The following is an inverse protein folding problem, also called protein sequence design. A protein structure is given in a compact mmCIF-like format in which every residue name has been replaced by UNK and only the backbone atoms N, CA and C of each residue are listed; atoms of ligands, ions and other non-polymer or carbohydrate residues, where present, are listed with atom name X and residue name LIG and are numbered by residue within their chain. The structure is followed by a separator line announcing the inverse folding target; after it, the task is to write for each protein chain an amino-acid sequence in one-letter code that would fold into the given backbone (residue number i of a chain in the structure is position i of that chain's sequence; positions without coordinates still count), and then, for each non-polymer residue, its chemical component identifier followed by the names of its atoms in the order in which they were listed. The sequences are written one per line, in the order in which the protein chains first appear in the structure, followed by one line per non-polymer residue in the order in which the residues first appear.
data_IF_830933082049
#
_entry.id   IF_830933082049
#
_cell.length_a   1.000
_cell.length_b   1.000
_cell.length_c   1.000
_cell.angle_alpha   90.00
_cell.angle_beta   90.00
_cell.angle_gamma   90.00
#
_symmetry.space_group_name_H-M   'P 1'
#
loop_
_entity.id
_entity.type
_entity.pdbx_description
1 polymer ?
#
# COMPACT_ATOMS: atom_id res chain seq x y z
N UNK A 1 6.62 -27.68 -10.00
CA UNK A 1 6.76 -26.18 -10.85
C UNK A 1 7.75 -25.59 -10.22
N UNK A 2 8.18 -24.61 -11.17
CA UNK A 2 9.28 -23.23 -11.09
C UNK A 2 8.57 -22.11 -11.21
N UNK A 3 9.09 -21.08 -10.09
CA UNK A 3 8.63 -19.65 -9.93
C UNK A 3 9.66 -19.01 -10.17
N UNK A 4 9.83 -18.16 -11.18
CA UNK A 4 10.87 -17.32 -10.77
C UNK A 4 10.15 -15.67 -10.87
N UNK A 5 10.90 -14.60 -9.91
CA UNK A 5 10.27 -13.47 -10.09
C UNK A 5 11.52 -12.50 -9.54
N UNK A 6 10.92 -11.34 -9.90
CA UNK A 6 12.30 -10.19 -9.93
C UNK A 6 11.47 -9.46 -8.98
N UNK A 7 10.29 -9.42 -8.03
CA UNK A 7 10.16 -8.75 -7.13
C UNK A 7 10.75 -9.69 -6.11
N UNK A 8 11.33 -8.88 -4.83
CA UNK A 8 12.01 -9.20 -3.89
C UNK A 8 10.82 -9.54 -2.98
N UNK A 9 11.24 -10.68 -1.79
CA UNK A 9 10.46 -11.23 -0.78
C UNK A 9 10.89 -10.18 0.32
N UNK A 10 9.55 -9.56 1.12
CA UNK A 10 9.36 -9.08 2.33
C UNK A 10 9.70 -7.69 2.17
N UNK A 11 9.50 -7.16 1.05
CA UNK A 11 10.01 -5.62 0.46
C UNK A 11 9.07 -4.55 0.75
N UNK A 12 7.51 -5.35 1.21
CA UNK A 12 5.99 -4.41 0.74
C UNK A 12 5.59 -4.43 -0.47
N UNK A 13 6.04 -4.86 -1.19
CA UNK A 13 5.66 -4.55 -2.86
C UNK A 13 4.90 -5.57 -3.53
N UNK A 14 4.22 -6.71 -2.52
CA UNK A 14 3.24 -7.66 -3.10
C UNK A 14 4.02 -8.91 -3.33
N UNK A 15 4.91 -9.42 -3.15
CA UNK A 15 5.95 -10.70 -3.71
C UNK A 15 4.62 -12.02 -3.60
N UNK A 16 4.08 -11.64 -2.72
CA UNK A 16 3.10 -13.06 -2.41
C UNK A 16 2.24 -13.24 -3.48
N UNK A 17 1.25 -11.63 -3.47
CA UNK A 17 0.38 -11.56 -4.39
C UNK A 17 0.80 -11.93 -5.70
N UNK A 18 1.64 -11.60 -6.38
CA UNK A 18 2.42 -11.64 -7.70
C UNK A 18 2.07 -13.09 -7.90
N UNK A 19 2.89 -14.09 -6.70
CA UNK A 19 3.16 -15.37 -6.66
C UNK A 19 1.31 -15.76 -6.96
N UNK A 20 0.17 -15.52 -6.15
CA UNK A 20 -0.93 -15.87 -6.36
C UNK A 20 -1.47 -15.94 -7.36
N UNK A 21 -1.27 -14.72 -7.94
CA UNK A 21 -2.02 -13.83 -9.12
C UNK A 21 -1.81 -14.63 -10.48
N UNK A 22 -0.12 -15.21 -9.96
CA UNK A 22 0.52 -16.54 -11.98
C UNK A 22 -0.07 -17.65 -11.34
N UNK A 23 -0.32 -17.87 -10.26
CA UNK A 23 -0.54 -19.90 -10.18
C UNK A 23 -2.26 -19.52 -10.71
N UNK A 24 -3.07 -18.64 -10.28
CA UNK A 24 -4.25 -18.04 -10.70
C UNK A 24 -4.71 -18.01 -12.15
N UNK A 25 -3.68 -17.27 -12.29
CA UNK A 25 -3.65 -16.90 -13.95
C UNK A 25 -3.07 -18.08 -15.08
N UNK A 26 -2.52 -19.39 -14.21
CA UNK A 26 -1.63 -20.35 -15.14
C UNK A 26 -2.83 -21.47 -14.89
N UNK A 27 -3.62 -21.48 -13.88
CA UNK A 27 -4.54 -22.97 -13.68
C UNK A 27 -5.99 -22.57 -13.13
N UNK A 28 -5.90 -21.55 -13.11
CA UNK A 28 -7.83 -21.54 -13.24
C UNK A 28 -8.58 -21.53 -14.46
N UNK A 29 -9.51 -22.50 -14.37
CA UNK A 29 -10.28 -23.10 -15.94
C UNK A 29 -11.20 -22.25 -15.94
N UNK A 30 -12.61 -20.95 -15.42
CA UNK A 30 -12.78 -20.14 -15.65
C UNK A 30 -12.49 -18.64 -15.30
N UNK A 31 -11.44 -18.19 -15.67
CA UNK A 31 -10.75 -17.17 -15.75
C UNK A 31 -11.67 -15.85 -15.52
N UNK A 32 -12.31 -14.92 -14.44
CA UNK A 32 -11.96 -13.94 -14.67
C UNK A 32 -11.04 -12.67 -15.31
N UNK A 33 -11.21 -12.43 -16.49
CA UNK A 33 -9.94 -11.72 -17.28
C UNK A 33 -10.56 -10.47 -16.92
N UNK A 34 -9.13 -9.54 -17.72
CA UNK A 34 -9.27 -8.13 -17.61
C UNK A 34 -9.94 -7.69 -19.04
N UNK A 35 -10.00 -8.03 -19.78
CA UNK A 35 -10.52 -8.11 -21.05
C UNK A 35 -11.76 -8.34 -21.09
N UNK A 36 -12.41 -9.18 -20.42
CA UNK A 36 -13.75 -8.81 -20.14
C UNK A 36 -14.31 -7.43 -19.37
N UNK A 37 -16.01 -7.14 -19.40
CA UNK A 37 -16.25 -6.49 -18.59
C UNK A 37 -16.08 -6.40 -17.22
N UNK A 38 -15.19 -6.00 -16.63
CA UNK A 38 -14.57 -6.00 -15.20
C UNK A 38 -15.51 -5.43 -14.49
N UNK A 39 -16.36 -5.86 -13.68
CA UNK A 39 -17.96 -5.48 -12.96
C UNK A 39 -17.33 -5.46 -11.50
N UNK A 40 -18.23 -4.78 -10.99
CA UNK A 40 -17.89 -4.37 -9.33
C UNK A 40 -17.98 -6.06 -9.00
N UNK A 41 -18.35 -6.91 -9.25
CA UNK A 41 -19.10 -7.97 -8.59
C UNK A 41 -17.99 -9.39 -9.58
N UNK A 42 -17.94 -9.14 -10.16
CA UNK A 42 -16.66 -10.01 -10.87
C UNK A 42 -14.95 -9.73 -9.98
N UNK A 43 -14.86 -8.41 -9.97
CA UNK A 43 -13.58 -7.78 -8.90
C UNK A 43 -13.87 -8.07 -7.29
N UNK A 44 -15.06 -8.10 -6.86
CA UNK A 44 -15.31 -8.69 -5.46
C UNK A 44 -15.08 -10.41 -5.65
N UNK A 45 -15.65 -11.44 -6.92
CA UNK A 45 -15.31 -12.52 -6.67
C UNK A 45 -13.78 -12.46 -6.71
N UNK A 46 -13.49 -12.08 -7.14
CA UNK A 46 -11.80 -12.50 -7.81
C UNK A 46 -10.89 -11.94 -6.28
N UNK A 47 -11.31 -11.46 -5.64
CA UNK A 47 -10.61 -10.66 -4.07
C UNK A 47 -10.68 -11.39 -3.03
N UNK A 48 -12.40 -12.41 -3.52
CA UNK A 48 -12.28 -13.45 -2.47
C UNK A 48 -11.52 -14.90 -2.64
N UNK A 49 -11.55 -15.08 -4.23
CA UNK A 49 -10.79 -16.60 -4.54
C UNK A 49 -9.15 -15.80 -3.95
N UNK A 50 -8.71 -14.57 -4.53
CA UNK A 50 -7.41 -14.39 -3.91
C UNK A 50 -7.06 -14.58 -2.34
N UNK A 51 -8.24 -13.40 -1.62
CA UNK A 51 -8.24 -13.76 -0.17
C UNK A 51 -7.65 -15.48 0.01
N UNK A 52 -8.51 -16.49 -0.37
CA UNK A 52 -8.94 -17.92 0.16
C UNK A 52 -7.32 -18.54 -0.09
N UNK A 53 -6.96 -17.47 -1.50
CA UNK A 53 -5.03 -18.41 -2.00
C UNK A 53 -4.11 -17.85 -1.22
N UNK A 54 -4.30 -16.79 -0.78
CA UNK A 54 -2.81 -16.02 -0.19
C UNK A 54 -3.29 -16.69 1.44
N UNK A 55 -4.42 -16.67 1.93
CA UNK A 55 -4.52 -16.97 3.76
C UNK A 55 -3.95 -18.30 3.63
N UNK A 56 -3.78 -19.23 2.35
CA UNK A 56 -2.88 -20.70 2.70
C UNK A 56 -1.24 -20.24 3.22
N UNK A 57 -1.08 -19.05 3.01
CA UNK A 57 0.71 -18.77 3.45
C UNK A 57 0.98 -17.79 4.33
N UNK A 58 -0.06 -17.28 4.60
CA UNK A 58 -0.22 -15.76 5.87
C UNK A 58 -1.54 -16.12 6.64
N UNK A 59 -2.28 -17.12 6.77
CA UNK A 59 -2.79 -17.26 7.56
C UNK A 59 -4.57 -16.16 6.79
N UNK A 60 -4.83 -15.28 8.00
CA UNK A 60 -6.04 -14.18 6.96
C UNK A 60 -4.95 -13.05 5.87
N UNK A 61 -5.43 -13.54 4.52
CA UNK A 61 -5.30 -12.02 3.42
C UNK A 61 -6.54 -11.53 3.57
N UNK A 62 -6.33 -10.23 2.87
CA UNK A 62 -7.56 -9.28 2.40
C UNK A 62 -7.63 -9.51 0.80
N UNK A 63 -6.90 -10.48 0.41
CA UNK A 63 -6.80 -10.72 -1.80
C UNK A 63 -6.35 -9.68 -2.43
N UNK A 64 -6.27 -8.62 -1.01
CA UNK A 64 -5.70 -6.95 -2.36
C UNK A 64 -4.70 -7.17 -3.54
N UNK A 65 -3.72 -7.71 -2.43
CA UNK A 65 -2.39 -7.58 -3.31
C UNK A 65 -2.37 -8.38 -4.56
N UNK A 66 -2.74 -9.74 -4.39
CA UNK A 66 -2.67 -10.25 -5.53
C UNK A 66 -3.85 -9.93 -6.47
N UNK A 67 -5.14 -9.34 -6.59
CA UNK A 67 -6.12 -8.72 -7.16
C UNK A 67 -4.99 -7.24 -8.05
N UNK A 68 -4.66 -6.55 -7.25
CA UNK A 68 -3.76 -5.64 -7.53
C UNK A 68 -2.92 -5.70 -9.01
N UNK A 69 -1.88 -7.44 -8.53
CA UNK A 69 -1.06 -7.73 -8.99
C UNK A 69 -1.13 -8.34 -10.46
N UNK A 70 -2.95 -9.18 -10.19
CA UNK A 70 -3.47 -9.83 -11.55
C UNK A 70 -4.15 -8.88 -12.55
N UNK A 71 -4.44 -7.99 -11.88
CA UNK A 71 -5.37 -6.99 -12.98
C UNK A 71 -4.03 -6.14 -13.48
N UNK A 72 -3.28 -5.76 -13.15
CA UNK A 72 -2.07 -4.56 -13.22
C UNK A 72 -2.47 -3.58 -13.71
N UNK A 73 -3.76 -2.93 -13.13
CA UNK A 73 -4.30 -1.55 -12.84
C UNK A 73 -4.45 -0.87 -11.23
N UNK A 74 -4.34 0.05 -11.60
CA UNK A 74 -4.72 1.11 -9.84
C UNK A 74 -6.09 0.68 -9.56
N UNK A 75 -6.42 -0.09 -8.52
CA UNK A 75 -7.72 0.29 -7.91
C UNK A 75 -8.00 1.37 -6.57
N UNK A 76 -9.06 1.43 -6.54
CA UNK A 76 -9.76 2.58 -5.38
C UNK A 76 -10.11 1.65 -4.31
N UNK A 77 -9.97 1.76 -3.16
CA UNK A 77 -10.64 1.22 -2.04
C UNK A 77 -11.20 1.86 -1.17
N UNK A 78 -12.51 2.30 -1.27
CA UNK A 78 -13.49 2.61 -0.70
C UNK A 78 -14.22 1.96 0.61
N UNK A 79 -14.14 0.99 0.37
CA UNK A 79 -14.40 -0.09 1.99
C UNK A 79 -14.07 -1.77 1.51
N UNK A 80 -14.57 -2.70 2.21
CA UNK A 80 -14.33 -3.72 1.93
C UNK A 80 -14.83 -4.44 1.07
N UNK A 81 -16.08 -3.69 0.93
CA UNK A 81 -17.00 -4.34 -0.26
C UNK A 81 -16.84 -3.30 -1.88
N UNK A 82 -16.36 -1.90 -1.35
CA UNK A 82 -16.82 -0.69 -2.36
C UNK A 82 -14.60 -1.02 -3.23
N UNK A 83 -14.49 -1.21 -4.36
CA UNK A 83 -13.17 -1.22 -5.03
C UNK A 83 -13.54 -1.72 -6.78
N UNK A 84 -12.77 -0.44 -6.69
CA UNK A 84 -13.24 -0.02 -8.14
C UNK A 84 -11.69 0.68 -8.93
N UNK A 85 -11.66 0.31 -10.30
CA UNK A 85 -10.55 1.05 -11.08
C UNK A 85 -10.22 2.00 -10.70
N UNK A 86 -9.22 2.90 -10.87
CA UNK A 86 -8.57 4.08 -10.76
C UNK A 86 -8.24 4.49 -11.79
N UNK A 87 -8.41 5.71 -12.59
CA UNK A 87 -6.98 6.58 -13.78
C UNK A 87 -6.42 7.31 -12.85
N UNK A 88 -4.94 7.03 -13.15
CA UNK A 88 -4.03 7.78 -13.21
C UNK A 88 -3.88 9.03 -13.74
N UNK A 89 -3.86 10.14 -13.22
CA UNK A 89 -3.72 11.55 -14.06
C UNK A 89 -2.84 11.28 -14.93
N UNK A 90 -2.97 11.69 -16.26
CA UNK A 90 -1.52 12.04 -17.11
C UNK A 90 -0.69 12.83 -16.52
N UNK A 91 -0.05 13.01 -15.89
CA UNK A 91 1.57 13.97 -16.10
C UNK A 91 1.69 14.52 -17.41
N UNK A 92 1.61 15.68 -17.76
CA UNK A 92 2.07 16.39 -19.12
C UNK A 92 3.66 16.81 -18.46
N UNK A 93 4.03 17.50 -17.49
CA UNK A 93 4.91 18.11 -17.09
C UNK A 93 5.04 18.05 -15.63
N UNK A 94 5.66 17.15 -14.32
CA UNK A 94 6.32 17.46 -13.04
C UNK A 94 6.96 17.95 -12.69
N UNK A 95 6.97 18.49 -11.55
CA UNK A 95 8.60 18.98 -10.85
C UNK A 95 8.44 18.14 -9.37
N UNK A 96 7.88 16.99 -9.57
CA UNK A 96 8.06 16.31 -8.37
C UNK A 96 8.48 14.92 -9.21
N UNK A 97 8.70 14.03 -7.95
CA UNK A 97 8.30 12.68 -8.17
C UNK A 97 8.15 11.56 -7.32
N UNK A 98 7.59 10.01 -7.55
CA UNK A 98 7.26 9.44 -6.87
C UNK A 98 8.46 8.28 -6.88
N UNK A 99 9.35 7.95 -5.47
CA UNK A 99 10.37 7.39 -5.57
C UNK A 99 10.21 6.34 -4.32
N UNK A 100 11.28 5.09 -4.84
CA UNK A 100 11.23 3.77 -3.69
C UNK A 100 12.13 3.97 -3.07
N UNK A 101 12.34 3.85 -1.71
CA UNK A 101 13.64 3.94 -0.78
C UNK A 101 14.43 3.17 -0.12
N UNK A 102 15.14 2.06 -0.81
CA UNK A 102 15.30 0.76 -0.56
C UNK A 102 15.73 0.95 1.12
N UNK A 103 15.35 0.14 2.60
CA UNK A 103 15.80 -0.18 3.25
C UNK A 103 16.94 -1.18 3.87
N UNK A 104 17.03 -1.94 2.88
CA UNK A 104 18.42 -2.82 2.71
C UNK A 104 18.45 -4.21 4.01
N UNK A 105 17.24 -3.99 4.48
CA UNK A 105 16.58 -5.19 5.58
C UNK A 105 15.36 -5.48 4.74
N UNK A 106 15.05 -6.83 5.50
CA UNK A 106 14.03 -7.32 5.01
C UNK A 106 12.62 -7.25 6.10
N UNK A 107 11.53 -6.77 5.35
CA UNK A 107 10.01 -6.73 6.85
C UNK A 107 9.54 -7.65 7.14
N UNK A 108 9.41 -7.99 8.21
CA UNK A 108 8.42 -8.91 8.54
C UNK A 108 6.63 -8.44 9.26
N UNK A 109 6.02 -8.73 8.97
CA UNK A 109 4.68 -8.21 8.66
C UNK A 109 4.32 -8.72 10.52
N UNK A 110 4.58 -9.80 10.59
CA UNK A 110 3.75 -10.35 12.21
C UNK A 110 3.84 -9.58 13.15
N UNK A 111 5.59 -8.92 13.46
CA UNK A 111 5.55 -8.33 14.47
C UNK A 111 5.31 -6.86 14.16
N UNK A 112 5.20 -6.19 12.80
CA UNK A 112 4.48 -4.57 12.81
C UNK A 112 2.87 -5.20 12.93
N UNK A 113 2.07 -5.51 12.39
CA UNK A 113 0.66 -5.86 12.81
C UNK A 113 0.48 -6.09 14.44
N UNK A 114 1.69 -6.82 15.32
CA UNK A 114 1.39 -6.72 16.25
C UNK A 114 1.17 -5.44 17.30
N UNK A 115 2.44 -4.58 17.07
CA UNK A 115 2.42 -3.74 17.32
C UNK A 115 1.52 -2.26 17.11
N UNK A 116 0.76 -2.39 15.70
CA UNK A 116 -0.20 -1.78 15.42
C UNK A 116 -1.59 -2.36 16.15
N UNK A 117 -1.53 -3.70 16.64
CA UNK A 117 -2.86 -3.84 16.94
C UNK A 117 -3.07 -3.69 18.76
N UNK A 118 -1.39 -3.93 19.40
CA UNK A 118 -1.25 -3.19 20.56
C UNK A 118 -1.53 -1.51 20.88
N UNK A 119 -0.92 -1.10 19.81
CA UNK A 119 -1.64 0.84 19.86
C UNK A 119 -2.83 1.17 19.78
N UNK A 120 -3.89 0.13 19.02
CA UNK A 120 -5.20 0.41 18.53
C UNK A 120 -5.57 0.03 20.06
N UNK A 121 -5.61 -0.64 21.16
CA UNK A 121 -5.97 -0.52 22.46
C UNK A 121 -5.62 0.65 22.84
N UNK A 122 -5.55 1.68 22.28
CA UNK A 122 -5.27 3.26 23.36
C UNK A 122 -6.26 3.76 22.71
N UNK A 123 -7.13 4.39 23.42
CA UNK A 123 -8.19 5.15 22.78
C UNK A 123 -8.15 6.42 22.49
N UNK A 124 -7.01 6.92 22.72
CA UNK A 124 -6.32 8.30 22.24
C UNK A 124 -5.31 8.21 20.47
N UNK A 125 -5.24 6.79 20.17
CA UNK A 125 -4.68 6.38 18.75
C UNK A 125 -5.52 5.65 17.93
N UNK A 126 -6.56 5.41 18.99
CA UNK A 126 -8.02 5.07 18.03
C UNK A 126 -8.67 6.34 17.15
N UNK A 127 -8.35 7.32 17.93
CA UNK A 127 -9.13 8.07 17.76
C UNK A 127 -8.46 9.26 16.65
N UNK A 128 -7.11 8.80 16.95
CA UNK A 128 -6.49 9.25 15.74
C UNK A 128 -6.30 9.43 14.42
N UNK A 129 -6.54 7.14 14.63
CA UNK A 129 -6.42 6.92 13.42
C UNK A 129 -7.50 7.16 12.50
N UNK A 130 -8.96 7.01 13.55
CA UNK A 130 -10.26 7.40 13.02
C UNK A 130 -10.45 8.40 12.58
N UNK A 131 -9.81 9.94 12.58
CA UNK A 131 -10.26 11.23 12.44
C UNK A 131 -9.44 11.84 11.85
N UNK A 132 -7.69 11.48 12.48
CA UNK A 132 -6.53 12.38 11.54
C UNK A 132 -6.06 11.46 10.74
N UNK A 133 -5.64 10.28 11.13
CA UNK A 133 -5.02 9.84 9.29
C UNK A 133 -6.02 9.23 8.59
N UNK A 134 -7.32 8.99 8.81
CA UNK A 134 -8.16 8.89 7.62
C UNK A 134 -8.73 9.70 6.65
N UNK A 135 -8.87 10.42 7.08
CA UNK A 135 -8.96 11.94 6.62
C UNK A 135 -7.81 12.39 6.05
N UNK A 136 -6.67 12.60 6.41
CA UNK A 136 -5.56 13.38 5.58
C UNK A 136 -5.26 11.97 4.80
N UNK A 137 -5.09 10.38 4.78
CA UNK A 137 -5.65 9.85 3.82
C UNK A 137 -6.23 10.41 2.59
N UNK A 138 -7.67 10.27 2.79
CA UNK A 138 -8.86 10.60 1.88
C UNK A 138 -7.93 11.08 0.70
N UNK A 139 -8.32 12.59 1.71
CA UNK A 139 -7.54 13.86 1.19
C UNK A 139 -6.68 13.31 0.15
N UNK A 140 -5.30 12.67 0.55
CA UNK A 140 -4.60 12.32 -0.57
C UNK A 140 -4.64 11.69 -1.51
N UNK A 141 -5.93 10.57 -1.73
CA UNK A 141 -6.08 9.99 -2.55
C UNK A 141 -6.61 10.50 -3.43
N UNK A 142 -7.87 11.78 -2.58
CA UNK A 142 -8.90 12.66 -3.66
C UNK A 142 -7.94 13.49 -4.78
N UNK A 143 -6.77 14.23 -4.12
CA UNK A 143 -5.75 15.17 -4.60
C UNK A 143 -5.19 14.37 -5.63
N UNK A 144 -4.73 13.25 -5.58
CA UNK A 144 -3.78 12.10 -6.49
C UNK A 144 -4.78 12.45 -7.44
N UNK A 145 -6.11 11.74 -7.34
CA UNK A 145 -7.11 11.56 -8.57
C UNK A 145 -7.41 12.77 -9.22
N UNK A 146 -7.28 13.74 -8.96
CA UNK A 146 -7.64 14.72 -9.40
C UNK A 146 -6.69 15.64 -9.99
N UNK A 147 -5.10 15.44 -9.96
CA UNK A 147 -3.98 15.84 -9.93
C UNK A 147 -3.66 17.01 -9.74
N UNK A 148 -4.16 17.67 -8.08
CA UNK A 148 -4.14 18.85 -7.46
C UNK A 148 -2.69 18.41 -6.41
N UNK A 149 -1.38 18.32 -7.48
CA UNK A 149 -0.10 17.89 -6.98
C UNK A 149 0.12 18.69 -5.77
N UNK A 150 0.08 20.06 -5.56
CA UNK A 150 0.41 21.34 -4.60
C UNK A 150 -0.49 20.82 -3.18
N UNK A 151 -1.91 20.26 -2.87
CA UNK A 151 -2.29 20.16 -2.14
C UNK A 151 -1.96 19.02 -1.49
N UNK A 152 -1.67 17.68 -2.79
CA UNK A 152 -1.14 16.40 -2.30
C UNK A 152 -0.16 16.26 -1.60
N UNK A 153 0.71 17.57 -2.01
CA UNK A 153 2.40 17.33 -1.19
C UNK A 153 1.92 18.12 -0.06
N UNK A 154 1.39 18.66 0.41
CA UNK A 154 1.10 19.44 1.62
C UNK A 154 0.41 18.33 2.37
N UNK A 155 -0.28 17.56 1.87
CA UNK A 155 -1.18 16.44 2.63
C UNK A 155 -0.47 15.19 2.89
N UNK A 156 0.15 14.90 1.90
CA UNK A 156 1.82 14.23 2.45
C UNK A 156 2.30 14.62 3.07
N UNK A 157 3.06 15.33 3.16
CA UNK A 157 3.33 16.18 4.80
C UNK A 157 2.98 16.10 5.40
N UNK A 158 1.55 16.17 5.81
CA UNK A 158 0.92 15.77 7.31
C UNK A 158 0.68 14.14 7.34
N UNK A 159 0.74 13.54 6.12
CA UNK A 159 0.81 11.82 6.54
C UNK A 159 2.05 11.42 7.08
N UNK A 160 2.90 12.02 6.82
CA UNK A 160 4.43 12.02 6.94
C UNK A 160 5.03 11.92 8.36
N UNK A 161 4.07 13.60 8.71
CA UNK A 161 3.91 13.75 10.49
C UNK A 161 3.99 12.67 11.18
N UNK A 162 2.40 12.68 10.76
CA UNK A 162 1.85 11.45 11.58
C UNK A 162 2.54 9.78 11.93
N UNK A 163 2.71 9.95 10.83
CA UNK A 163 3.48 8.44 10.19
C UNK A 163 4.97 8.40 11.31
N UNK A 164 5.84 9.12 11.50
CA UNK A 164 6.86 9.58 11.88
C UNK A 164 6.91 9.62 13.28
N UNK A 165 5.66 9.84 13.93
CA UNK A 165 5.03 10.14 15.42
C UNK A 165 4.20 9.03 15.92
N UNK A 166 3.60 8.45 15.42
CA UNK A 166 2.76 7.67 15.59
C UNK A 166 3.14 6.16 15.59
N UNK A 167 4.01 5.48 14.33
CA UNK A 167 4.30 4.57 13.74
C UNK A 167 5.82 4.25 14.11
N UNK A 168 6.68 4.99 14.78
CA UNK A 168 7.84 5.13 14.46
C UNK A 168 8.88 3.55 14.94
N UNK A 169 8.15 2.73 15.72
CA UNK A 169 8.71 1.42 15.57
C UNK A 169 8.64 0.34 14.58
N UNK A 170 7.64 1.10 13.74
CA UNK A 170 7.45 0.19 12.32
C UNK A 170 8.39 1.00 11.18
N UNK A 171 9.38 1.85 11.82
CA UNK A 171 10.44 2.65 10.54
C UNK A 171 11.44 1.86 10.95
N UNK A 172 11.80 1.44 9.82
CA UNK A 172 13.43 0.92 10.26
C UNK A 172 14.27 2.47 10.98
N UNK A 173 15.42 2.28 12.04
CA UNK A 173 15.90 3.09 13.21
C UNK A 173 16.99 4.19 11.69
N UNK A 174 17.64 3.23 10.82
CA UNK A 174 18.27 3.81 10.39
C UNK A 174 17.78 5.20 9.60
N UNK A 175 16.43 5.31 9.25
CA UNK A 175 15.27 6.06 8.50
C UNK A 175 14.94 6.94 9.74
N UNK A 176 14.90 6.80 10.68
CA UNK A 176 14.53 8.03 11.90
C UNK A 176 14.71 9.51 11.20
N UNK A 177 16.03 9.63 11.46
CA UNK A 177 16.47 11.11 10.80
C UNK A 177 16.56 11.55 9.25
N UNK A 178 16.87 10.70 8.19
CA UNK A 178 16.32 10.34 7.13
C UNK A 178 14.74 11.03 6.94
N UNK A 179 13.61 10.48 7.89
CA UNK A 179 12.70 11.19 7.69
C UNK A 179 12.26 12.32 8.35
N UNK A 180 12.93 12.83 9.38
CA UNK A 180 12.84 14.15 10.12
C UNK A 180 13.27 15.34 8.96
N UNK A 181 14.57 14.48 8.53
CA UNK A 181 15.13 16.07 7.71
C UNK A 181 14.37 16.12 6.16
N UNK A 182 13.81 15.03 5.88
CA UNK A 182 12.83 15.56 4.63
C UNK A 182 11.62 16.44 4.91
N UNK A 183 11.16 15.93 6.41
CA UNK A 183 9.84 17.11 7.04
C UNK A 183 10.23 17.98 7.13
N UNK A 184 11.48 18.74 7.69
CA UNK A 184 12.28 19.77 7.79
C UNK A 184 12.14 20.26 6.99
N UNK A 185 13.15 20.10 5.79
CA UNK A 185 14.06 20.68 4.55
C UNK A 185 12.70 20.95 3.51
N UNK A 186 11.39 20.33 3.72
CA UNK A 186 10.27 20.43 2.55
C UNK A 186 11.13 19.79 1.21
N UNK A 187 11.97 19.22 1.55
CA UNK A 187 12.54 18.59 -0.20
C UNK A 187 11.72 17.20 -0.48
N UNK A 188 11.75 16.10 0.58
CA UNK A 188 11.12 15.02 0.72
C UNK A 188 9.73 14.50 1.43
N UNK A 189 8.72 13.50 1.54
CA UNK A 189 8.43 13.27 2.07
C UNK A 189 7.73 11.60 2.26
N UNK A 190 8.21 10.72 3.15
CA UNK A 190 8.01 9.46 3.07
C UNK A 190 6.66 8.88 4.03
N UNK A 191 6.69 7.99 3.44
CA UNK A 191 5.44 6.94 3.83
C UNK A 191 6.04 5.20 3.47
N UNK A 192 5.48 4.53 4.47
CA UNK A 192 5.88 3.22 4.89
C UNK A 192 5.08 2.54 3.61
N UNK A 193 5.53 1.43 2.58
CA UNK A 193 5.12 1.07 2.11
C UNK A 193 4.40 -0.63 3.31
N UNK A 194 3.37 -1.53 2.66
CA UNK A 194 3.12 -2.42 3.85
C UNK A 194 2.75 -2.18 5.13
N UNK A 195 3.24 -2.79 5.94
CA UNK A 195 3.40 -3.61 7.31
C UNK A 195 5.02 -2.32 7.90
N UNK A 196 5.49 -1.66 6.93
CA UNK A 196 7.07 -1.58 7.92
C UNK A 196 7.93 -2.29 8.30
N UNK A 197 9.02 -2.16 9.13
CA UNK A 197 10.04 -2.95 9.23
C UNK A 197 11.20 -3.15 9.09
N UNK A 198 10.94 -2.84 7.44
CA UNK A 198 12.03 -3.23 6.30
C UNK A 198 11.20 -3.28 4.63
N UNK A 199 12.00 -3.83 4.01
CA UNK A 199 11.72 -3.54 2.37
C UNK A 199 11.70 -1.69 1.92
N UNK A 200 11.12 -1.55 0.86
CA UNK A 200 10.98 -0.17 0.47
C UNK A 200 10.22 0.72 1.23
N UNK A 201 10.29 1.91 1.32
CA UNK A 201 9.97 2.96 1.92
C UNK A 201 9.43 4.14 0.35
N UNK A 202 8.02 4.19 0.87
CA UNK A 202 7.67 5.01 -0.23
C UNK A 202 8.35 6.79 0.12
N UNK A 203 8.74 7.77 -0.90
CA UNK A 203 9.06 8.56 -1.03
C UNK A 203 8.35 9.89 -2.00
N UNK A 204 8.11 11.14 -2.00
CA UNK A 204 7.31 11.87 -2.71
C UNK A 204 8.27 13.29 -2.57
N UNK A 205 8.86 13.59 -3.85
CA UNK A 205 9.41 15.39 -4.05
C UNK A 205 9.15 15.97 -4.87
#
# INVERSE_FOLDING_TARGET
MYFDSSIPQGYGVGSSGALVASIYDKYADDKITVLENLTREKLLKLKQIFSLMESFFHGKSSGLDPLNSYLSLPILINSNENIEPAGIPSQKEGKGAVFLLDSEQIGETEPMVSIFMNKMKNEGFRKMISEDFSTITDACIDDFLHGNVKSLFGNVKSLSKIVLKNFKPMIPDAFHKVWEQGIQSNAYYLKLCGSGGGGYILGFT
#
